data_IF_610246718647
#
_entry.id   IF_610246718647
#
_cell.length_a   1.000
_cell.length_b   1.000
_cell.length_c   1.000
_cell.angle_alpha   90.00
_cell.angle_beta   90.00
_cell.angle_gamma   90.00
#
_symmetry.space_group_name_H-M   'P 1'
#
loop_
_entity.id
_entity.type
_entity.pdbx_description
1 polymer ?
#
# COMPACT_ATOMS: atom_id res chain seq x y z
N UNK A 1 -27.65 29.47 -13.85
CA UNK A 1 -27.89 28.40 -13.11
C UNK A 1 -27.37 27.73 -13.37
N UNK A 2 -26.09 27.37 -12.65
CA UNK A 2 -25.31 26.34 -12.58
C UNK A 2 -26.02 24.80 -12.18
N UNK A 3 -26.08 23.90 -13.05
CA UNK A 3 -26.43 22.31 -12.97
C UNK A 3 -25.42 21.85 -12.26
N UNK A 4 -26.22 21.28 -10.76
CA UNK A 4 -25.29 21.06 -9.95
C UNK A 4 -24.53 19.58 -10.54
N UNK A 5 -23.18 19.90 -10.97
CA UNK A 5 -22.69 18.41 -11.25
C UNK A 5 -22.62 17.29 -10.22
N UNK A 6 -23.06 16.09 -10.37
CA UNK A 6 -22.75 15.42 -9.79
C UNK A 6 -21.71 14.85 -9.44
N UNK A 7 -20.94 15.01 -8.51
CA UNK A 7 -19.31 14.79 -7.85
C UNK A 7 -19.28 13.32 -7.83
N UNK A 8 -20.72 12.68 -7.41
CA UNK A 8 -20.46 11.02 -7.08
C UNK A 8 -19.36 10.48 -8.10
N UNK A 9 -18.73 9.14 -8.01
CA UNK A 9 -18.44 8.29 -8.90
C UNK A 9 -19.10 7.66 -10.18
N UNK A 10 -20.55 7.45 -9.60
CA UNK A 10 -21.31 7.76 -11.16
C UNK A 10 -21.77 8.40 -11.89
N UNK A 11 -21.65 10.04 -11.46
CA UNK A 11 -21.45 11.18 -12.19
C UNK A 11 -20.49 11.43 -12.92
N UNK A 12 -19.47 11.08 -12.23
CA UNK A 12 -18.03 11.65 -12.61
C UNK A 12 -17.52 10.36 -13.97
N UNK A 13 -18.11 9.11 -13.64
CA UNK A 13 -18.13 8.30 -14.64
C UNK A 13 -18.81 8.68 -15.97
N UNK A 14 -20.33 8.85 -15.77
CA UNK A 14 -21.38 9.42 -16.66
C UNK A 14 -20.70 10.52 -17.32
N UNK A 15 -20.54 11.83 -16.84
CA UNK A 15 -19.87 12.60 -17.37
C UNK A 15 -18.45 12.18 -18.61
N UNK A 16 -17.44 11.60 -18.04
CA UNK A 16 -16.14 11.20 -18.44
C UNK A 16 -16.67 10.21 -19.74
N UNK A 17 -17.21 8.90 -19.76
CA UNK A 17 -17.71 7.86 -20.67
C UNK A 17 -19.01 8.31 -21.77
N UNK A 18 -19.56 9.34 -20.91
CA UNK A 18 -21.38 9.36 -21.53
C UNK A 18 -22.37 8.26 -21.53
N UNK A 19 -21.82 7.22 -20.16
CA UNK A 19 -22.28 5.80 -20.04
C UNK A 19 -22.99 6.03 -18.26
N UNK A 20 -24.17 6.21 -18.38
CA UNK A 20 -24.70 5.95 -16.82
C UNK A 20 -24.38 4.86 -16.00
N UNK A 21 -24.78 4.50 -15.05
CA UNK A 21 -24.92 3.14 -14.17
C UNK A 21 -23.16 2.99 -14.30
N UNK A 22 -22.52 2.88 -15.28
CA UNK A 22 -21.17 2.25 -15.27
C UNK A 22 -20.28 2.31 -13.96
N UNK A 23 -20.52 3.63 -13.71
CA UNK A 23 -19.78 3.98 -12.22
C UNK A 23 -19.72 3.27 -10.99
N UNK A 24 -21.04 3.38 -10.91
CA UNK A 24 -21.69 2.41 -9.75
C UNK A 24 -20.96 0.49 -9.56
N UNK A 25 -21.37 0.37 -10.94
CA UNK A 25 -20.81 -0.70 -11.20
C UNK A 25 -19.82 -0.80 -10.83
N UNK A 26 -18.53 -0.27 -11.47
CA UNK A 26 -17.10 -0.47 -11.23
C UNK A 26 -17.02 -0.11 -9.49
N UNK A 27 -17.40 0.86 -9.03
CA UNK A 27 -17.23 1.21 -7.40
C UNK A 27 -17.78 -0.13 -6.90
N UNK A 28 -19.23 -0.58 -7.48
CA UNK A 28 -19.27 -2.16 -6.46
C UNK A 28 -18.37 -3.19 -6.66
N UNK A 29 -17.69 -3.65 -7.85
CA UNK A 29 -17.16 -4.23 -7.96
C UNK A 29 -15.46 -3.94 -7.36
N UNK A 30 -15.10 -2.91 -7.33
CA UNK A 30 -13.81 -2.69 -6.41
C UNK A 30 -14.00 -2.71 -5.19
N UNK A 31 -15.15 -2.39 -4.61
CA UNK A 31 -15.34 -2.69 -3.22
C UNK A 31 -15.40 -3.86 -2.97
N UNK A 32 -15.98 -5.16 -3.76
CA UNK A 32 -15.96 -6.32 -3.43
C UNK A 32 -14.59 -6.98 -3.44
N UNK A 33 -13.95 -6.36 -4.19
CA UNK A 33 -12.28 -6.50 -4.44
C UNK A 33 -11.40 -6.43 -2.76
N UNK A 34 -11.63 -5.74 -2.56
CA UNK A 34 -11.27 -4.86 -1.44
C UNK A 34 -11.47 -5.48 -0.34
N UNK A 35 -12.78 -5.70 -0.28
CA UNK A 35 -13.44 -6.54 1.01
C UNK A 35 -12.27 -8.13 1.05
N UNK A 36 -12.49 -8.80 0.12
CA UNK A 36 -11.33 -9.51 0.22
C UNK A 36 -9.87 -9.59 0.11
N UNK A 37 -9.45 -8.45 0.27
CA UNK A 37 -8.08 -8.05 0.56
C UNK A 37 -7.94 -7.93 2.19
N UNK A 38 -8.77 -7.00 2.44
CA UNK A 38 -9.14 -6.80 4.15
C UNK A 38 -9.18 -8.51 4.87
N UNK A 39 -10.30 -9.25 3.76
CA UNK A 39 -9.92 -10.41 4.88
C UNK A 39 -8.97 -11.37 4.85
N UNK A 40 -8.62 -11.29 3.84
CA UNK A 40 -6.36 -11.40 3.28
C UNK A 40 -5.66 -11.03 4.55
N UNK A 41 -5.76 -9.90 4.83
CA UNK A 41 -4.73 -9.29 6.16
C UNK A 41 -5.80 -9.75 7.10
N UNK A 42 -6.89 -9.67 7.24
CA UNK A 42 -7.37 -10.10 8.64
C UNK A 42 -6.62 -11.61 9.04
N UNK A 43 -6.77 -12.44 8.56
CA UNK A 43 -6.16 -13.80 8.34
C UNK A 43 -4.55 -13.60 8.95
N UNK A 44 -4.00 -13.06 8.09
CA UNK A 44 -2.13 -12.91 8.40
C UNK A 44 -2.58 -12.24 9.57
N UNK A 45 -2.99 -11.07 9.47
CA UNK A 45 -3.22 -10.20 11.47
C UNK A 45 -3.16 -11.06 12.62
N UNK A 46 -4.19 -11.92 12.29
CA UNK A 46 -4.63 -13.14 13.68
C UNK A 46 -3.88 -14.17 13.68
N UNK A 47 -3.30 -14.59 12.51
CA UNK A 47 -1.98 -15.64 12.86
C UNK A 47 -0.99 -15.34 12.73
N UNK A 48 -0.43 -14.08 12.71
CA UNK A 48 0.85 -13.53 13.55
C UNK A 48 1.03 -12.51 15.15
N UNK A 49 -0.33 -12.38 15.28
CA UNK A 49 -0.51 -11.43 16.08
C UNK A 49 0.53 -11.63 17.70
N UNK A 50 0.68 -12.87 17.87
CA UNK A 50 1.28 -13.72 18.84
C UNK A 50 2.94 -13.91 18.63
N UNK A 51 3.55 -13.43 17.44
CA UNK A 51 4.71 -12.86 16.82
C UNK A 51 5.47 -12.15 17.40
N UNK A 52 6.47 -11.15 17.14
CA UNK A 52 7.28 -10.39 17.22
C UNK A 52 7.33 -9.62 16.05
N UNK A 53 7.09 -7.98 16.38
CA UNK A 53 7.05 -7.31 14.91
C UNK A 53 8.13 -7.33 14.06
N UNK A 54 9.25 -7.68 13.91
CA UNK A 54 10.21 -8.50 13.04
C UNK A 54 9.59 -9.82 12.15
N UNK A 55 9.24 -10.74 13.12
CA UNK A 55 8.61 -11.74 12.39
C UNK A 55 7.27 -11.53 11.25
N UNK A 56 6.41 -10.90 12.20
CA UNK A 56 5.37 -10.19 11.13
C UNK A 56 5.76 -9.35 9.73
N UNK A 57 6.87 -8.50 10.05
CA UNK A 57 7.55 -8.23 8.80
C UNK A 57 7.68 -8.74 8.17
N UNK A 58 8.73 -10.07 8.31
CA UNK A 58 9.71 -11.12 7.55
C UNK A 58 8.23 -11.78 6.79
N UNK A 59 7.15 -12.37 7.60
CA UNK A 59 6.07 -12.85 6.69
C UNK A 59 5.44 -12.40 5.84
N UNK A 60 4.97 -10.99 5.91
CA UNK A 60 4.81 -10.20 4.95
C UNK A 60 5.60 -10.13 3.76
N UNK A 61 6.67 -10.39 3.86
CA UNK A 61 7.70 -10.29 2.51
C UNK A 61 7.87 -11.12 2.24
N UNK A 62 7.63 -12.16 3.01
CA UNK A 62 7.02 -13.74 2.75
C UNK A 62 6.07 -14.03 1.88
N UNK A 63 4.81 -13.25 2.29
CA UNK A 63 3.74 -13.14 0.83
C UNK A 63 3.87 -12.37 -0.28
N UNK A 64 5.20 -11.49 -0.24
CA UNK A 64 4.88 -10.09 -1.15
C UNK A 64 5.95 -11.36 -2.09
N UNK A 65 6.93 -11.78 -1.63
CA UNK A 65 7.65 -12.57 -2.60
C UNK A 65 6.83 -14.27 -2.87
N UNK A 66 6.16 -14.78 -2.52
CA UNK A 66 5.08 -15.72 -3.16
C UNK A 66 4.27 -15.14 -4.53
N UNK A 67 3.75 -14.24 -3.86
CA UNK A 67 2.87 -13.40 -5.06
C UNK A 67 3.61 -12.99 -5.93
N UNK A 68 4.80 -12.24 -6.02
CA UNK A 68 5.45 -11.75 -7.08
C UNK A 68 5.95 -12.75 -7.72
N UNK A 69 6.52 -13.97 -7.49
CA UNK A 69 7.18 -15.40 -7.70
C UNK A 69 7.36 -14.97 -8.99
N UNK A 70 6.36 -15.08 -9.90
CA UNK A 70 6.44 -15.07 -11.53
C UNK A 70 7.33 -14.06 -12.61
N UNK A 71 6.62 -12.78 -11.62
CA UNK A 71 7.36 -11.55 -12.09
C UNK A 71 9.06 -11.79 -11.62
N UNK A 72 9.11 -12.23 -10.30
CA UNK A 72 10.81 -12.18 -10.22
C UNK A 72 11.09 -13.43 -10.96
N UNK A 73 10.80 -14.70 -11.42
CA UNK A 73 11.07 -15.83 -12.10
C UNK A 73 11.24 -14.98 -14.03
N UNK A 74 10.78 -13.97 -14.33
CA UNK A 74 11.08 -13.72 -15.51
C UNK A 74 12.26 -12.45 -15.33
N UNK A 75 12.32 -11.87 -14.33
CA UNK A 75 13.47 -10.71 -14.66
C UNK A 75 14.48 -11.50 -14.02
N UNK A 76 14.55 -12.39 -12.93
CA UNK A 76 15.86 -13.33 -12.72
C UNK A 76 16.62 -13.81 -14.03
N UNK A 77 15.58 -14.33 -14.85
CA UNK A 77 15.97 -15.24 -16.40
C UNK A 77 16.79 -13.95 -17.38
N UNK A 78 16.50 -12.95 -17.04
CA UNK A 78 17.11 -12.03 -18.16
C UNK A 78 18.64 -11.81 -17.29
N UNK A 79 18.99 -12.12 -16.36
CA UNK A 79 20.46 -12.39 -15.74
C UNK A 79 20.89 -13.86 -15.84
N UNK A 80 20.30 -14.85 -16.27
CA UNK A 80 20.54 -16.02 -16.21
C UNK A 80 20.62 -16.40 -14.72
N UNK A 81 19.61 -16.05 -14.23
CA UNK A 81 19.20 -16.62 -12.70
C UNK A 81 17.83 -17.36 -12.36
N UNK A 82 17.53 -18.29 -11.30
CA UNK A 82 16.64 -18.96 -11.02
C UNK A 82 16.31 -18.14 -10.19
N UNK A 83 14.55 -18.57 -9.48
CA UNK A 83 14.04 -18.67 -8.64
C UNK A 83 14.53 -19.19 -7.06
N UNK A 84 15.28 -20.11 -7.50
CA UNK A 84 15.53 -21.15 -6.21
C UNK A 84 17.08 -20.05 -5.91
N UNK A 85 18.11 -20.08 -6.91
CA UNK A 85 19.37 -18.93 -7.01
C UNK A 85 18.78 -17.72 -6.21
N UNK A 86 17.69 -17.57 -6.21
CA UNK A 86 17.21 -15.74 -5.14
C UNK A 86 16.91 -16.47 -3.60
N UNK A 87 16.60 -17.60 -3.56
CA UNK A 87 15.99 -18.36 -2.09
C UNK A 87 17.75 -18.51 -1.26
N UNK A 88 18.11 -18.79 -2.26
CA UNK A 88 19.70 -19.13 -1.43
C UNK A 88 20.50 -17.77 -1.22
N UNK A 89 20.19 -16.91 -1.40
CA UNK A 89 20.60 -15.60 -1.19
C UNK A 89 20.84 -15.31 0.53
N UNK A 90 19.46 -16.10 1.03
CA UNK A 90 19.43 -16.50 2.61
C UNK A 90 18.58 -15.62 2.95
N UNK A 91 17.49 -15.55 4.36
CA UNK A 91 16.60 -14.39 5.12
C UNK A 91 17.41 -12.95 5.17
N UNK A 92 18.11 -12.95 5.38
CA UNK A 92 18.84 -11.64 4.97
C UNK A 92 18.99 -10.84 4.06
N UNK A 93 19.81 -11.70 3.39
CA UNK A 93 19.58 -10.84 1.73
C UNK A 93 18.45 -10.68 0.96
N UNK A 94 17.58 -11.64 1.61
CA UNK A 94 15.81 -11.42 0.98
C UNK A 94 15.05 -10.29 1.49
N UNK A 95 15.51 -10.20 2.83
CA UNK A 95 14.64 -9.00 3.72
C UNK A 95 15.02 -7.52 3.17
N UNK A 96 16.94 -7.92 3.08
CA UNK A 96 17.44 -6.56 2.07
C UNK A 96 17.51 -6.40 1.17
N UNK A 97 17.08 -7.25 0.07
CA UNK A 97 16.50 -6.99 -1.18
C UNK A 97 14.94 -6.13 -1.44
N UNK A 98 13.97 -6.74 -0.14
CA UNK A 98 12.64 -6.30 -0.60
C UNK A 98 12.96 -4.93 0.32
N UNK A 99 13.76 -4.78 1.48
CA UNK A 99 13.49 -3.34 2.51
C UNK A 99 14.45 -2.02 0.84
N UNK A 100 15.07 -2.89 0.06
CA UNK A 100 15.19 -1.67 -1.09
C UNK A 100 14.49 -1.74 -2.01
N UNK A 101 13.58 -1.97 -2.46
CA UNK A 101 12.15 -2.22 -2.97
C UNK A 101 11.46 -1.11 -2.43
N UNK A 102 11.36 0.61 -3.27
CA UNK A 102 10.66 1.46 -2.20
C UNK A 102 9.00 1.14 -2.06
N UNK A 103 8.21 0.74 -3.18
CA UNK A 103 6.98 0.60 -2.80
C UNK A 103 6.87 -0.18 -1.65
N UNK A 104 7.32 -1.84 -2.30
CA UNK A 104 7.12 -2.83 -1.07
C UNK A 104 7.86 -2.76 0.30
N UNK A 105 8.34 -1.93 0.27
CA UNK A 105 9.23 -1.34 1.97
C UNK A 105 8.03 -0.58 2.66
N UNK A 106 7.50 0.53 1.58
CA UNK A 106 6.66 1.58 2.11
C UNK A 106 5.45 0.63 2.80
N UNK A 107 4.88 -0.27 1.90
CA UNK A 107 3.81 -0.89 1.94
C UNK A 107 3.62 -1.80 3.20
N UNK A 108 4.71 -2.57 3.31
CA UNK A 108 4.99 -3.69 4.27
C UNK A 108 5.41 -2.46 5.89
N UNK A 109 5.72 -1.80 5.65
CA UNK A 109 5.92 -0.54 6.84
C UNK A 109 4.66 0.14 7.57
N UNK A 110 3.36 0.76 6.11
CA UNK A 110 2.63 1.22 6.54
C UNK A 110 1.43 -0.34 7.04
N UNK A 111 1.46 -1.42 6.71
CA UNK A 111 0.72 -2.37 6.92
C UNK A 111 0.82 -3.15 8.28
N UNK A 112 1.83 -3.33 8.54
CA UNK A 112 2.70 -3.75 9.71
C UNK A 112 2.42 -3.01 10.71
N UNK A 113 2.38 -1.84 10.82
CA UNK A 113 2.46 -0.95 11.83
C UNK A 113 0.56 -0.43 12.21
N UNK A 114 -0.18 -0.43 10.73
CA UNK A 114 -1.32 -0.37 10.86
C UNK A 114 -2.29 -1.34 11.98
N UNK A 115 -1.58 -2.56 11.76
CA UNK A 115 -1.85 -3.95 12.27
C UNK A 115 -1.23 -4.17 13.67
N UNK A 116 -0.92 -3.52 14.13
CA UNK A 116 -0.56 -3.50 15.70
C UNK A 116 -1.40 -2.86 16.67
N UNK A 117 -2.33 -1.92 16.31
CA UNK A 117 -3.67 -1.80 16.69
C UNK A 117 -4.63 -3.09 16.86
N UNK A 118 -4.75 -4.26 17.38
CA UNK A 118 -5.92 -5.00 17.44
C UNK A 118 -7.37 -4.71 17.50
N UNK A 119 -7.46 -3.59 18.29
CA UNK A 119 -8.81 -2.97 18.47
C UNK A 119 -9.87 -2.50 17.31
N UNK A 120 -8.71 -1.78 16.43
CA UNK A 120 -9.09 -1.49 15.21
C UNK A 120 -9.10 -2.19 14.47
N UNK A 121 -10.75 -2.04 13.46
CA UNK A 121 -11.44 -2.95 12.32
C UNK A 121 -10.59 -2.23 10.99
N UNK A 122 -10.15 -3.62 10.09
CA UNK A 122 -9.27 -3.04 9.18
C UNK A 122 -10.06 -2.61 8.12
N UNK A 123 -10.68 -1.57 7.70
CA UNK A 123 -11.18 -1.07 6.68
C UNK A 123 -10.89 -1.10 5.11
N UNK A 124 -11.67 -1.23 3.72
CA UNK A 124 -11.68 -1.16 2.59
C UNK A 124 -10.82 0.16 2.54
N UNK A 125 -11.00 1.07 3.09
CA UNK A 125 -9.83 2.49 3.10
C UNK A 125 -8.54 2.54 3.16
N UNK A 126 -8.28 1.37 4.10
CA UNK A 126 -6.85 1.49 4.67
C UNK A 126 -6.37 0.68 3.51
N UNK A 127 -6.50 -0.01 2.56
CA UNK A 127 -6.20 -1.04 1.43
C UNK A 127 -5.83 -0.11 0.51
N UNK A 128 -7.01 0.84 0.04
CA UNK A 128 -5.95 2.06 -1.11
C UNK A 128 -5.28 2.94 -0.44
N UNK A 129 -5.89 3.16 0.86
CA UNK A 129 -4.31 4.31 1.87
C UNK A 129 -3.33 3.85 1.39
N UNK A 130 -2.88 2.51 2.09
CA UNK A 130 -1.99 1.72 2.08
C UNK A 130 -0.84 1.69 0.18
N UNK A 131 -1.90 1.57 -0.52
CA UNK A 131 -2.08 0.96 -2.21
C UNK A 131 -1.64 2.75 -2.29
N UNK A 132 -1.82 3.49 -2.28
CA UNK A 132 -1.19 4.93 -2.36
C UNK A 132 -0.71 5.66 -2.23
N UNK A 133 0.00 5.39 -0.71
CA UNK A 133 0.83 5.77 -0.14
C UNK A 133 2.08 5.19 -0.03
N UNK A 134 2.00 3.62 -0.65
CA UNK A 134 3.19 2.96 -0.84
C UNK A 134 3.97 3.64 -2.25
N UNK A 135 3.15 4.01 -3.31
CA UNK A 135 4.23 4.99 -4.30
C UNK A 135 4.26 6.23 -4.30
N UNK A 136 3.13 7.02 -3.36
CA UNK A 136 3.48 8.62 -3.31
C UNK A 136 4.53 8.75 -2.56
N UNK A 137 4.43 7.75 -1.25
CA UNK A 137 5.50 8.29 -0.50
C UNK A 137 7.62 7.86 -1.08
N UNK A 138 7.40 7.50 -1.23
CA UNK A 138 9.23 6.94 -1.95
C UNK A 138 9.16 7.90 -3.14
N UNK A 139 7.84 8.32 -4.19
CA UNK A 139 8.47 9.08 -5.46
C UNK A 139 7.51 10.12 -5.19
N UNK A 140 7.27 11.21 -4.46
CA UNK A 140 7.31 12.26 -4.93
C UNK A 140 7.76 13.35 -3.68
N UNK A 141 7.88 14.51 -3.79
CA UNK A 141 8.93 15.28 -2.86
C UNK A 141 7.97 15.77 -1.41
N UNK A 142 6.54 15.97 -1.89
CA UNK A 142 5.33 16.32 -0.69
C UNK A 142 4.15 15.19 -1.34
N UNK A 143 4.16 14.49 0.40
CA UNK A 143 2.45 13.90 -0.01
C UNK A 143 1.68 14.68 1.03
N UNK A 144 0.32 14.91 0.49
CA UNK A 144 -0.73 14.99 2.03
C UNK A 144 -1.99 13.99 1.91
N UNK A 145 -1.81 13.39 3.42
CA UNK A 145 -2.39 11.94 3.36
C UNK A 145 -3.60 12.52 4.87
N UNK A 146 -4.17 11.76 5.36
CA UNK A 146 -4.51 11.87 6.73
C UNK A 146 -3.89 11.65 7.85
N UNK A 147 -4.25 12.07 9.09
CA UNK A 147 -3.22 12.22 10.25
C UNK A 147 -2.95 10.47 10.31
N UNK A 148 -3.95 9.73 10.85
CA UNK A 148 -3.25 8.47 10.79
C UNK A 148 -2.39 7.54 10.00
N UNK A 149 -2.66 8.20 8.62
CA UNK A 149 -1.03 7.45 7.81
C UNK A 149 0.36 8.10 8.01
N UNK A 150 -0.03 9.84 8.28
CA UNK A 150 0.70 10.36 8.81
C UNK A 150 1.83 9.83 10.00
N UNK A 151 1.44 9.30 10.95
CA UNK A 151 1.55 9.32 12.00
C UNK A 151 2.52 7.69 11.68
N UNK A 152 1.54 7.10 11.06
CA UNK A 152 2.40 5.40 10.75
C UNK A 152 3.60 5.93 9.76
N UNK A 153 3.68 6.77 9.11
CA UNK A 153 4.70 7.01 7.97
C UNK A 153 5.41 7.44 8.71
N UNK A 154 5.78 8.22 9.74
CA UNK A 154 6.59 9.17 10.54
C UNK A 154 7.59 8.36 11.59
N UNK A 155 6.28 7.30 12.08
CA UNK A 155 7.09 6.18 13.03
C UNK A 155 7.70 5.45 12.93
N UNK A 156 7.88 5.08 11.30
CA UNK A 156 8.52 4.13 10.30
C UNK A 156 9.48 4.93 9.83
N UNK A 157 10.20 6.50 10.36
CA UNK A 157 10.76 7.02 9.12
C UNK A 157 10.89 7.34 7.58
N UNK A 158 9.46 6.74 7.42
CA UNK A 158 9.82 6.68 5.82
C UNK A 158 9.95 8.02 5.13
N UNK A 159 9.61 9.37 5.82
CA UNK A 159 9.47 10.43 5.36
C UNK A 159 11.50 10.74 5.66
N UNK A 160 11.96 10.22 6.37
CA UNK A 160 13.02 10.62 6.14
C UNK A 160 14.29 9.91 5.22
N UNK A 161 13.69 8.62 5.21
CA UNK A 161 14.26 7.32 4.08
C UNK A 161 13.98 7.96 2.90
N UNK A 162 13.21 7.91 2.41
CA UNK A 162 12.57 8.57 0.72
C UNK A 162 12.73 10.36 0.79
N UNK A 163 13.48 11.12 1.67
CA UNK A 163 13.21 12.37 1.57
C UNK A 163 11.79 12.91 1.07
N UNK A 164 10.53 12.44 1.85
CA UNK A 164 9.53 12.72 1.57
C UNK A 164 8.84 13.86 2.28
N UNK A 165 8.31 14.98 2.05
CA UNK A 165 7.62 15.67 3.45
C UNK A 165 6.30 15.42 3.63
N UNK A 166 5.75 14.76 4.57
CA UNK A 166 4.54 14.40 4.58
C UNK A 166 3.28 15.17 5.66
N UNK A 167 3.01 15.98 5.01
CA UNK A 167 1.53 17.01 5.81
C UNK A 167 0.00 15.85 5.63
N UNK A 168 -0.40 16.42 6.96
CA UNK A 168 -1.81 16.35 7.56
C UNK A 168 -2.84 17.19 6.58
N UNK A 169 -2.66 17.87 5.68
CA UNK A 169 -3.29 19.64 5.75
C UNK A 169 -2.85 19.72 4.14
N UNK A 170 -3.58 20.15 3.43
CA UNK A 170 -3.12 21.16 1.90
C UNK A 170 -2.86 22.36 2.33
N UNK A 171 -2.99 23.03 3.13
CA UNK A 171 -2.83 24.19 4.02
C UNK A 171 -1.34 24.32 4.15
N UNK A 172 -0.94 23.14 4.69
CA UNK A 172 0.82 22.92 4.93
C UNK A 172 1.48 23.17 3.66
N UNK A 173 1.23 23.23 2.52
CA UNK A 173 1.71 23.65 1.52
C UNK A 173 2.26 24.75 1.13
N UNK A 174 1.20 25.46 1.78
CA UNK A 174 2.23 27.12 1.48
C UNK A 174 2.76 27.69 2.39
N UNK A 175 3.05 26.97 3.55
CA UNK A 175 4.24 27.35 4.15
C UNK A 175 5.66 26.76 3.38
N UNK A 176 5.99 26.40 2.31
CA UNK A 176 6.89 25.23 1.37
C UNK A 176 7.27 26.44 0.51
N UNK A 177 6.59 27.71 0.13
CA UNK A 177 6.59 28.15 -1.56
C UNK A 177 6.87 29.26 -1.02
#
# INVERSE_FOLDING_TARGET
MFEIFDQSASGITAFLTGVEGMGEEISMKQNEIAKIDVEKMEIFRNTAKNQSKEIRKNAYYGEITYLLQSEIEIYLADFGKTFDQFLELGKKSLISFWKNVPIINTEVELATERSENLDREISTHDIFDITSLSVAIPYCDVVVTEKYFTDLAIRKNLDKKYGTIILTNINGLIDLV
#
